data_IF_617995737281
#
_entry.id   IF_617995737281
#
_cell.length_a   1.000
_cell.length_b   1.000
_cell.length_c   1.000
_cell.angle_alpha   90.00
_cell.angle_beta   90.00
_cell.angle_gamma   90.00
#
_symmetry.space_group_name_H-M   'P 1'
#
loop_
_entity.id
_entity.type
_entity.pdbx_description
1 polymer ?
#
# COMPACT_ATOMS: atom_id res chain seq x y z
N UNK A 1 -25.07 -54.79 -7.89
CA UNK A 1 -23.45 -54.31 -8.60
C UNK A 1 -24.24 -52.52 -9.02
N UNK A 2 -23.95 -51.84 -8.04
CA UNK A 2 -24.52 -50.81 -7.32
C UNK A 2 -23.26 -49.80 -7.00
N UNK A 3 -22.59 -49.01 -8.03
CA UNK A 3 -21.87 -47.94 -8.11
C UNK A 3 -21.63 -47.12 -9.44
N UNK A 4 -22.60 -46.61 -9.92
CA UNK A 4 -22.73 -45.35 -11.39
C UNK A 4 -23.59 -44.38 -11.11
N UNK A 5 -24.14 -43.70 -10.38
CA UNK A 5 -24.97 -42.84 -10.47
C UNK A 5 -24.89 -41.62 -9.67
N UNK A 6 -23.83 -41.15 -9.04
CA UNK A 6 -23.50 -39.84 -8.91
C UNK A 6 -22.44 -39.26 -8.91
N UNK A 7 -21.85 -38.89 -10.36
CA UNK A 7 -21.05 -37.96 -10.86
C UNK A 7 -21.02 -36.85 -11.93
N UNK A 8 -22.72 -37.00 -12.40
CA UNK A 8 -22.96 -36.09 -13.09
C UNK A 8 -23.50 -35.00 -13.07
N UNK A 9 -24.09 -34.67 -11.77
CA UNK A 9 -24.99 -33.69 -11.51
C UNK A 9 -24.76 -32.42 -11.27
N UNK A 10 -23.25 -31.63 -11.30
CA UNK A 10 -22.36 -30.67 -10.44
C UNK A 10 -21.48 -29.94 -11.58
N UNK A 11 -21.61 -29.94 -12.80
CA UNK A 11 -20.80 -29.56 -13.81
C UNK A 11 -21.02 -28.18 -14.51
N UNK A 12 -22.52 -27.35 -14.05
CA UNK A 12 -22.90 -26.18 -15.41
C UNK A 12 -23.58 -25.43 -14.05
N UNK A 13 -23.19 -24.56 -13.81
CA UNK A 13 -23.26 -23.00 -13.13
C UNK A 13 -22.93 -22.48 -12.83
N UNK A 14 -21.09 -22.21 -12.95
CA UNK A 14 -20.37 -21.24 -12.65
C UNK A 14 -19.37 -20.75 -13.15
N UNK A 15 -20.11 -19.80 -14.85
CA UNK A 15 -19.50 -19.21 -15.46
C UNK A 15 -20.31 -17.93 -16.03
N UNK A 16 -20.61 -17.23 -15.32
CA UNK A 16 -21.60 -16.11 -15.37
C UNK A 16 -21.60 -15.25 -14.05
N UNK A 17 -20.83 -14.72 -13.44
CA UNK A 17 -20.93 -13.37 -13.32
C UNK A 17 -19.59 -12.55 -12.57
N UNK A 18 -18.91 -11.54 -13.61
CA UNK A 18 -17.60 -10.81 -12.82
C UNK A 18 -17.15 -9.40 -13.85
N UNK A 19 -18.48 -9.32 -14.23
CA UNK A 19 -18.03 -7.75 -14.76
C UNK A 19 -18.76 -6.72 -13.85
N UNK A 20 -17.89 -6.72 -13.21
CA UNK A 20 -17.70 -5.32 -11.95
C UNK A 20 -17.03 -4.77 -12.05
N UNK A 21 -17.51 -3.42 -11.81
CA UNK A 21 -16.49 -2.27 -12.91
C UNK A 21 -15.20 -1.85 -12.33
N UNK A 22 -14.50 -1.39 -13.39
CA UNK A 22 -13.71 -0.23 -13.39
C UNK A 22 -13.89 0.36 -11.96
N UNK A 23 -14.25 0.91 -11.10
CA UNK A 23 -14.49 1.91 -9.91
C UNK A 23 -12.68 1.96 -9.85
N UNK A 24 -11.81 3.09 -9.73
CA UNK A 24 -11.40 3.45 -9.34
C UNK A 24 -11.09 3.39 -7.62
N UNK A 25 -11.04 2.81 -7.16
CA UNK A 25 -11.41 2.23 -5.77
C UNK A 25 -10.40 3.10 -4.80
N UNK A 26 -10.54 3.80 -3.78
CA UNK A 26 -9.75 4.27 -2.89
C UNK A 26 -9.81 3.39 -1.99
N UNK A 27 -9.97 1.55 -2.02
CA UNK A 27 -9.61 0.93 -1.68
C UNK A 27 -7.95 0.24 -1.31
N UNK A 28 -7.31 0.99 -2.78
CA UNK A 28 -5.77 0.42 -3.03
C UNK A 28 -5.23 1.28 -1.86
N UNK A 29 -5.50 2.68 -1.33
CA UNK A 29 -4.38 2.95 -0.24
C UNK A 29 -4.38 2.53 1.16
N UNK A 30 -5.79 2.06 1.30
CA UNK A 30 -5.82 1.46 2.83
C UNK A 30 -5.43 -0.30 2.88
N UNK A 31 -5.44 -0.56 1.32
CA UNK A 31 -4.44 -1.73 1.22
C UNK A 31 -3.18 -1.64 1.58
N UNK A 32 -2.61 -0.71 0.44
CA UNK A 32 -0.93 -0.33 1.07
C UNK A 32 -0.55 -0.02 2.73
N UNK A 33 -1.87 0.38 3.09
CA UNK A 33 -1.22 0.95 4.66
C UNK A 33 -1.43 -0.13 5.57
N UNK A 34 -2.57 -1.22 5.45
CA UNK A 34 -2.65 -2.51 6.41
C UNK A 34 -1.43 -3.02 5.83
N UNK A 35 -1.37 -2.87 4.78
CA UNK A 35 0.11 -4.08 4.29
C UNK A 35 0.99 -3.97 4.75
N UNK A 36 1.44 -2.55 5.27
CA UNK A 36 3.17 -1.96 5.37
C UNK A 36 2.85 -2.09 7.03
N UNK A 37 1.73 -2.05 7.44
CA UNK A 37 1.66 -1.95 9.15
C UNK A 37 2.23 -3.51 9.43
N UNK A 38 1.80 -4.73 8.79
CA UNK A 38 2.19 -6.04 9.66
C UNK A 38 2.79 -6.20 8.56
N UNK A 39 3.86 -5.71 7.79
CA UNK A 39 4.66 -6.37 6.72
C UNK A 39 5.79 -5.45 6.13
N UNK A 40 6.65 -5.90 6.50
CA UNK A 40 7.82 -4.87 6.03
C UNK A 40 8.43 -5.08 5.04
N UNK A 41 9.20 -4.25 3.92
CA UNK A 41 9.80 -4.48 2.62
C UNK A 41 11.20 -4.40 2.36
N UNK A 42 11.67 -5.58 2.73
CA UNK A 42 12.94 -5.86 2.56
C UNK A 42 13.72 -5.71 4.00
N UNK A 43 15.02 -5.06 4.17
CA UNK A 43 15.66 -5.38 5.37
C UNK A 43 15.89 -3.88 6.57
N UNK A 44 15.30 -3.17 6.21
CA UNK A 44 15.18 -1.97 7.47
C UNK A 44 13.83 -1.83 7.42
N UNK A 45 13.42 -0.88 8.42
CA UNK A 45 11.67 -0.60 8.76
C UNK A 45 10.88 0.25 8.04
N UNK A 46 10.18 0.56 7.10
CA UNK A 46 9.59 1.14 6.23
C UNK A 46 9.11 2.08 6.73
N UNK A 47 9.29 3.11 5.71
CA UNK A 47 9.06 4.75 6.64
C UNK A 47 7.86 5.51 5.41
N UNK A 48 6.87 5.87 5.86
CA UNK A 48 6.45 6.57 5.75
C UNK A 48 6.85 8.71 5.42
N UNK A 49 7.45 8.92 4.49
CA UNK A 49 7.03 10.53 4.08
C UNK A 49 5.74 10.66 4.05
N UNK A 50 6.13 11.76 5.41
CA UNK A 50 4.12 12.63 5.51
C UNK A 50 4.69 13.90 5.32
N UNK A 51 3.68 14.56 5.07
CA UNK A 51 4.02 16.35 4.72
C UNK A 51 2.64 16.81 5.19
N UNK A 52 3.60 18.15 5.93
CA UNK A 52 2.30 18.70 6.84
C UNK A 52 1.00 19.73 5.63
N UNK A 53 0.38 19.63 5.51
CA UNK A 53 -0.55 20.64 5.32
C UNK A 53 -0.86 21.80 5.85
N UNK A 54 -0.93 23.01 4.93
CA UNK A 54 -0.61 24.15 5.46
C UNK A 54 -1.38 24.78 6.78
N UNK A 55 -2.80 24.10 6.66
CA UNK A 55 -3.35 24.24 8.11
C UNK A 55 -4.02 23.05 8.73
N UNK A 56 -3.44 22.14 7.96
CA UNK A 56 -3.73 20.63 8.24
C UNK A 56 -3.04 19.76 9.05
N UNK A 57 -3.37 18.26 9.30
CA UNK A 57 -2.68 17.26 9.56
C UNK A 57 -1.51 16.61 8.87
N UNK A 58 -0.80 15.94 9.15
CA UNK A 58 0.52 15.03 8.20
C UNK A 58 -0.44 14.24 7.45
N UNK A 59 -0.14 14.58 6.50
CA UNK A 59 -0.38 13.34 5.04
C UNK A 59 0.79 12.61 4.49
N UNK A 60 0.31 11.58 4.51
CA UNK A 60 1.39 10.53 4.10
C UNK A 60 1.05 10.31 2.77
N UNK A 61 2.68 10.59 2.01
CA UNK A 61 3.00 11.43 0.40
C UNK A 61 3.70 10.56 -0.30
N UNK A 62 4.53 9.57 0.14
CA UNK A 62 5.04 8.05 -0.39
C UNK A 62 5.68 7.59 0.70
N UNK A 63 5.38 6.20 0.40
CA UNK A 63 6.56 4.98 1.01
C UNK A 63 7.85 4.89 0.61
N UNK A 64 8.50 4.86 1.80
CA UNK A 64 10.21 4.37 1.35
C UNK A 64 10.34 2.95 2.24
N UNK A 65 11.13 2.49 0.92
CA UNK A 65 11.85 1.07 1.39
C UNK A 65 12.36 0.54 0.03
N UNK A 66 13.73 -0.30 0.88
CA UNK A 66 13.91 -1.12 -0.13
C UNK A 66 15.84 -0.37 0.06
N UNK A 67 15.98 0.72 1.21
CA UNK A 67 17.48 1.23 0.97
C UNK A 67 18.14 0.11 2.06
N UNK A 68 19.27 0.24 2.03
CA UNK A 68 20.24 -0.31 3.60
C UNK A 68 19.52 -0.29 4.67
N UNK A 69 19.46 0.93 5.12
CA UNK A 69 18.46 2.05 5.83
C UNK A 69 16.94 2.71 5.34
N UNK A 70 15.82 2.23 5.33
CA UNK A 70 14.97 3.33 4.98
C UNK A 70 15.19 4.60 5.96
N UNK A 71 15.11 4.65 6.77
CA UNK A 71 14.87 6.18 7.51
C UNK A 71 16.34 7.05 7.02
N UNK A 72 17.36 6.54 6.54
CA UNK A 72 18.06 7.16 6.12
C UNK A 72 17.60 7.45 4.78
N UNK A 73 17.34 6.98 3.63
CA UNK A 73 17.12 7.14 2.93
C UNK A 73 15.57 7.75 2.51
N UNK A 74 14.45 7.64 3.93
CA UNK A 74 13.96 8.75 3.61
C UNK A 74 14.02 10.21 4.19
N UNK A 75 15.21 10.60 4.75
CA UNK A 75 16.09 11.78 4.97
C UNK A 75 16.58 12.02 3.80
N UNK A 76 16.98 11.88 3.23
CA UNK A 76 17.77 12.04 1.56
C UNK A 76 16.58 12.59 0.68
N UNK A 77 15.25 11.94 0.74
CA UNK A 77 14.43 12.76 -0.27
C UNK A 77 13.74 13.53 1.06
N UNK A 78 13.62 13.95 2.03
CA UNK A 78 13.07 15.40 2.80
C UNK A 78 14.36 15.90 2.36
N UNK A 79 15.68 15.96 2.73
CA UNK A 79 16.59 17.06 1.99
C UNK A 79 16.41 17.59 0.61
N UNK A 80 16.47 16.74 -0.36
CA UNK A 80 16.06 17.01 -1.79
C UNK A 80 14.71 17.83 -1.78
N UNK A 81 13.75 17.51 -1.47
CA UNK A 81 12.74 18.06 -1.61
C UNK A 81 12.56 19.75 -0.61
N UNK A 82 13.19 19.59 0.43
CA UNK A 82 13.17 20.77 1.20
C UNK A 82 14.23 21.93 0.58
N UNK A 83 15.19 21.64 -0.17
CA UNK A 83 15.93 22.22 -1.04
C UNK A 83 15.10 23.10 -2.50
N UNK A 84 14.25 22.12 -2.62
CA UNK A 84 12.98 22.36 -3.57
C UNK A 84 11.78 23.37 -3.22
N UNK A 85 11.59 23.25 -1.90
CA UNK A 85 10.62 23.55 -1.41
C UNK A 85 10.82 23.94 -0.08
N UNK A 86 11.08 24.85 0.31
CA UNK A 86 12.12 25.70 1.55
C UNK A 86 10.82 25.60 2.61
N UNK A 87 9.49 26.05 2.17
CA UNK A 87 8.40 26.45 2.99
C UNK A 87 7.73 25.19 3.46
N UNK A 88 7.91 23.80 2.56
CA UNK A 88 7.17 22.96 2.99
C UNK A 88 7.90 22.05 4.46
N UNK A 89 7.04 20.86 4.97
CA UNK A 89 7.84 20.96 6.12
C UNK A 89 7.26 19.02 5.85
N UNK A 90 8.26 18.38 6.29
CA UNK A 90 8.42 16.79 5.76
C UNK A 90 8.59 16.50 7.23
N UNK A 91 8.46 14.81 7.48
CA UNK A 91 8.75 13.76 8.36
C UNK A 91 8.88 12.69 7.73
N UNK A 92 9.90 11.65 8.97
CA UNK A 92 9.54 10.18 8.28
C UNK A 92 8.88 9.64 9.32
N UNK A 93 7.88 8.88 9.14
CA UNK A 93 7.24 8.20 10.52
C UNK A 93 7.31 6.87 9.71
N UNK A 94 7.85 5.96 11.09
CA UNK A 94 7.73 3.93 11.31
C UNK A 94 6.19 4.06 10.31
N UNK A 95 6.67 2.79 9.34
CA UNK A 95 5.27 2.32 8.33
C UNK A 95 4.94 1.50 9.18
N UNK A 96 5.90 0.41 9.91
CA UNK A 96 5.28 -0.96 10.51
C UNK A 96 6.39 -1.06 11.99
#
# INVERSE_FOLDING_TARGET
>A
METTLRRVGAVILILGLSAAGAGCDDADWKVLETTTQWNRIGKSQDQWLEKKSVFGPWDKVALIFGYADDYEGCVDVIEALVQKYPAARYRCVSAN
#
